data_IF_988075015697
#
_entry.id   IF_988075015697
#
_cell.length_a   1.000
_cell.length_b   1.000
_cell.length_c   1.000
_cell.angle_alpha   90.00
_cell.angle_beta   90.00
_cell.angle_gamma   90.00
#
_symmetry.space_group_name_H-M   'P 1'
#
loop_
_entity.id
_entity.type
_entity.pdbx_description
1 polymer ?
#
# COMPACT_ATOMS: atom_id res chain seq x y z
N UNK A 1 -0.44 -56.97 -5.30
CA UNK A 1 0.59 -56.51 -4.38
C UNK A 1 1.62 -55.93 -4.03
N UNK A 2 2.79 -57.01 -4.17
CA UNK A 2 3.50 -56.73 -4.34
C UNK A 2 4.54 -55.52 -5.04
N UNK A 3 4.10 -55.38 -6.19
CA UNK A 3 4.67 -54.52 -7.36
C UNK A 3 4.32 -52.84 -7.17
N UNK A 4 2.77 -52.86 -6.38
CA UNK A 4 2.35 -51.64 -6.37
C UNK A 4 3.18 -51.03 -5.43
N UNK A 5 3.69 -51.56 -4.24
CA UNK A 5 4.48 -51.84 -2.82
C UNK A 5 5.94 -51.09 -3.65
N UNK A 6 6.31 -51.56 -4.46
CA UNK A 6 7.51 -51.43 -5.64
C UNK A 6 7.67 -49.96 -5.87
N UNK A 7 6.22 -49.74 -6.52
CA UNK A 7 6.25 -48.00 -7.36
C UNK A 7 6.00 -47.32 -5.80
N UNK A 8 5.31 -47.67 -5.20
CA UNK A 8 5.15 -46.65 -3.87
C UNK A 8 6.61 -46.21 -3.37
N UNK A 9 7.35 -47.15 -2.82
CA UNK A 9 8.80 -47.21 -2.88
C UNK A 9 9.70 -46.05 -3.51
N UNK A 10 9.29 -46.32 -5.06
CA UNK A 10 10.04 -45.56 -5.67
C UNK A 10 9.44 -44.41 -5.86
N UNK A 11 8.35 -43.99 -6.09
CA UNK A 11 7.76 -42.30 -6.13
C UNK A 11 8.00 -41.99 -5.06
N UNK A 12 8.36 -42.59 -3.37
CA UNK A 12 8.41 -41.68 -2.11
C UNK A 12 9.87 -41.72 -2.65
N UNK A 13 11.04 -42.26 -2.88
CA UNK A 13 11.97 -42.06 -3.19
C UNK A 13 12.48 -41.06 -4.18
N UNK A 14 12.16 -40.76 -4.99
CA UNK A 14 12.05 -40.09 -6.30
C UNK A 14 11.42 -38.39 -5.25
N UNK A 15 10.50 -38.34 -4.80
CA UNK A 15 10.20 -37.12 -3.55
C UNK A 15 10.95 -36.96 -2.92
N UNK A 16 11.99 -37.85 -2.04
CA UNK A 16 12.72 -37.61 -1.29
C UNK A 16 14.07 -36.87 -1.70
N UNK A 17 14.20 -37.33 -2.88
CA UNK A 17 15.44 -36.85 -3.91
C UNK A 17 14.85 -35.48 -4.68
N UNK A 18 13.86 -35.05 -4.78
CA UNK A 18 13.06 -33.56 -5.20
C UNK A 18 13.53 -32.98 -4.05
N UNK A 19 13.07 -33.25 -2.59
CA UNK A 19 12.89 -32.32 -1.67
C UNK A 19 14.08 -31.96 -1.25
N UNK A 20 14.89 -32.94 -1.38
CA UNK A 20 16.51 -32.95 -0.65
C UNK A 20 17.48 -32.28 -1.90
N UNK A 21 17.07 -31.99 -3.21
CA UNK A 21 17.63 -31.00 -4.36
C UNK A 21 17.08 -29.56 -4.21
N UNK A 22 15.54 -29.84 -4.12
CA UNK A 22 15.23 -28.16 -3.44
C UNK A 22 15.78 -27.79 -2.64
N UNK A 23 16.03 -27.84 -1.38
CA UNK A 23 16.29 -27.70 -0.18
C UNK A 23 18.24 -27.33 -0.51
N UNK A 24 18.60 -28.27 -1.09
CA UNK A 24 20.06 -28.06 -1.55
C UNK A 24 19.94 -26.18 -2.30
N UNK A 25 19.31 -26.49 -3.34
CA UNK A 25 18.93 -25.36 -4.09
C UNK A 25 18.60 -23.60 -3.09
N UNK A 26 17.67 -23.77 -2.19
CA UNK A 26 17.41 -22.90 -1.78
C UNK A 26 18.66 -22.20 -0.82
N UNK A 27 19.06 -23.40 -0.34
CA UNK A 27 20.39 -22.96 0.46
C UNK A 27 21.96 -22.70 0.05
N UNK A 28 22.15 -23.07 -1.99
CA UNK A 28 23.02 -21.97 -2.55
C UNK A 28 22.39 -20.52 -2.57
N UNK A 29 21.20 -20.26 -2.88
CA UNK A 29 20.34 -19.45 -3.26
C UNK A 29 20.39 -18.28 -1.98
N UNK A 30 19.85 -18.74 -0.72
CA UNK A 30 20.25 -18.15 0.42
C UNK A 30 21.34 -17.53 0.83
N UNK A 31 22.63 -18.59 0.64
CA UNK A 31 23.74 -18.45 0.89
C UNK A 31 24.57 -16.84 -0.14
N UNK A 32 24.47 -17.15 -1.54
CA UNK A 32 24.75 -15.64 -2.29
C UNK A 32 23.97 -14.59 -1.77
N UNK A 33 22.44 -14.80 -1.67
CA UNK A 33 21.90 -13.63 -0.97
C UNK A 33 22.39 -13.17 -0.26
N UNK A 34 22.83 -13.79 1.03
CA UNK A 34 23.78 -13.38 2.49
C UNK A 34 25.08 -12.52 2.32
N UNK A 35 25.75 -12.26 0.80
CA UNK A 35 26.42 -11.82 0.01
C UNK A 35 25.86 -10.95 -0.67
N UNK A 36 24.83 -9.97 -0.76
CA UNK A 36 24.46 -8.91 -1.18
C UNK A 36 24.57 -8.22 -0.34
N UNK A 37 25.46 -6.74 -0.84
CA UNK A 37 26.06 -5.56 -0.30
C UNK A 37 25.19 -4.45 -1.01
N UNK A 38 25.13 -3.45 0.30
CA UNK A 38 24.10 -2.10 -0.54
C UNK A 38 24.90 -0.78 0.18
N UNK A 39 24.94 0.14 -0.24
CA UNK A 39 25.74 1.25 -0.37
C UNK A 39 26.01 1.65 1.75
N UNK A 40 27.39 1.79 2.47
CA UNK A 40 26.98 2.21 3.56
C UNK A 40 26.01 3.28 4.12
N UNK A 41 25.93 4.17 2.99
CA UNK A 41 24.93 5.33 3.88
C UNK A 41 23.43 4.98 3.10
N UNK A 42 23.17 3.68 2.59
CA UNK A 42 21.64 3.86 2.62
C UNK A 42 20.88 4.00 3.98
N UNK A 43 19.79 4.33 3.28
CA UNK A 43 18.76 4.87 4.70
C UNK A 43 17.57 4.43 4.77
N UNK A 44 17.44 3.53 4.01
CA UNK A 44 16.21 2.21 3.85
C UNK A 44 16.90 1.09 3.04
N UNK A 45 15.71 -0.19 3.44
CA UNK A 45 15.81 -1.26 2.39
C UNK A 45 14.51 -1.72 2.58
N UNK A 46 14.22 -2.67 1.48
CA UNK A 46 12.75 -3.14 1.18
C UNK A 46 13.88 -4.62 1.18
N UNK A 47 13.63 -5.79 1.60
CA UNK A 47 14.06 -7.36 1.57
C UNK A 47 12.78 -8.21 1.06
N UNK A 48 12.84 -8.86 0.36
CA UNK A 48 11.95 -9.58 -0.37
C UNK A 48 12.61 -11.34 -0.63
N UNK A 49 12.01 -12.21 0.48
CA UNK A 49 12.30 -13.51 0.51
C UNK A 49 11.78 -14.30 -0.99
N UNK A 50 12.12 -13.70 -2.10
CA UNK A 50 11.63 -14.47 -3.10
C UNK A 50 11.27 -16.01 -3.49
N UNK A 51 12.25 -16.80 -2.93
CA UNK A 51 12.10 -17.97 -2.90
C UNK A 51 10.66 -18.84 -1.80
N UNK A 52 10.66 -18.15 -0.41
CA UNK A 52 9.82 -17.69 0.33
C UNK A 52 8.53 -17.46 -0.40
N UNK A 53 8.47 -16.57 -1.06
CA UNK A 53 7.08 -16.22 -1.51
C UNK A 53 6.76 -17.36 -2.49
N UNK A 54 8.02 -17.43 -3.64
CA UNK A 54 7.50 -18.91 -4.24
C UNK A 54 7.11 -20.76 -4.28
N UNK A 55 8.24 -20.35 -3.03
CA UNK A 55 7.31 -22.32 -2.18
C UNK A 55 6.00 -21.94 -1.76
N UNK A 56 5.66 -20.70 -1.16
CA UNK A 56 4.40 -20.51 -0.31
C UNK A 56 3.23 -20.92 -2.02
N UNK A 57 3.58 -19.98 -2.97
CA UNK A 57 3.03 -20.11 -4.23
C UNK A 57 2.86 -21.46 -4.61
N UNK A 58 3.93 -22.25 -4.70
CA UNK A 58 3.60 -23.30 -5.18
C UNK A 58 3.23 -24.41 -4.54
N UNK A 59 3.41 -24.34 -2.99
CA UNK A 59 2.71 -25.52 -2.31
C UNK A 59 1.24 -24.98 -2.22
N UNK A 60 0.50 -23.90 -2.39
CA UNK A 60 -0.58 -23.43 -2.41
C UNK A 60 -1.26 -23.85 -3.82
N UNK A 61 -0.67 -23.59 -4.93
CA UNK A 61 -1.08 -24.07 -6.43
C UNK A 61 -1.18 -25.65 -6.00
N UNK A 62 -0.67 -26.39 -5.76
CA UNK A 62 -0.61 -27.67 -5.66
C UNK A 62 -2.30 -28.10 -5.03
N UNK A 63 -2.95 -27.62 -4.06
CA UNK A 63 -3.76 -28.17 -3.43
C UNK A 63 -5.40 -26.95 -4.16
N UNK A 64 -4.76 -25.98 -4.90
CA UNK A 64 -5.67 -25.33 -5.48
C UNK A 64 -5.89 -24.85 -7.33
N UNK A 65 -5.27 -26.25 -7.73
CA UNK A 65 -5.16 -26.81 -8.81
C UNK A 65 -5.97 -25.58 -10.19
N UNK A 66 -6.79 -25.51 -9.99
CA UNK A 66 -7.65 -25.26 -11.29
C UNK A 66 -7.74 -23.08 -10.85
N UNK A 67 -7.39 -22.74 -9.86
CA UNK A 67 -7.03 -21.20 -9.55
C UNK A 67 -6.08 -21.12 -10.51
N UNK A 68 -5.00 -21.67 -9.95
CA UNK A 68 -3.56 -21.23 -10.84
C UNK A 68 -3.43 -21.41 -12.58
N UNK A 69 -4.24 -22.84 -12.46
CA UNK A 69 -3.75 -23.22 -13.67
C UNK A 69 -5.03 -23.52 -14.67
N UNK A 70 -6.38 -23.35 -14.40
CA UNK A 70 -7.59 -23.57 -14.90
C UNK A 70 -8.31 -22.53 -15.78
N UNK A 71 -8.08 -21.31 -16.06
CA UNK A 71 -8.89 -20.11 -16.49
C UNK A 71 -7.89 -20.29 -17.82
N UNK A 72 -8.34 -21.34 -18.38
CA UNK A 72 -7.97 -21.89 -20.56
C UNK A 72 -9.43 -21.20 -20.41
N UNK A 73 -9.87 -20.02 -20.63
CA UNK A 73 -11.14 -19.36 -21.03
C UNK A 73 -10.61 -18.94 -22.62
N UNK A 74 -11.26 -19.19 -23.26
CA UNK A 74 -10.71 -19.20 -24.91
C UNK A 74 -10.83 -18.11 -25.31
N UNK A 75 -10.61 -16.99 -24.88
CA UNK A 75 -10.12 -15.25 -24.93
C UNK A 75 -9.28 -14.43 -24.47
N UNK A 76 -8.04 -15.28 -23.35
CA UNK A 76 -7.13 -14.75 -22.91
C UNK A 76 -6.08 -14.65 -23.86
N UNK A 77 -5.53 -13.91 -24.77
CA UNK A 77 -4.51 -13.84 -24.91
C UNK A 77 -3.42 -14.30 -24.27
N UNK A 78 -2.95 -15.37 -24.21
CA UNK A 78 -2.25 -15.86 -23.28
C UNK A 78 -1.15 -15.17 -22.83
N UNK A 79 -1.37 -14.07 -21.63
CA UNK A 79 -0.37 -13.64 -21.03
C UNK A 79 0.59 -15.06 -20.71
N UNK A 80 1.83 -14.99 -21.37
CA UNK A 80 2.39 -15.85 -21.57
C UNK A 80 2.93 -16.04 -19.83
N UNK A 81 2.82 -17.02 -19.01
CA UNK A 81 3.34 -16.68 -17.78
C UNK A 81 4.57 -16.96 -17.57
N UNK A 82 4.83 -15.74 -16.97
CA UNK A 82 6.10 -15.03 -16.98
C UNK A 82 7.72 -15.77 -16.84
N UNK A 83 8.22 -16.91 -17.25
CA UNK A 83 9.31 -18.06 -17.08
C UNK A 83 10.33 -17.59 -16.29
N UNK A 84 9.86 -17.06 -15.09
CA UNK A 84 11.30 -16.76 -14.39
C UNK A 84 12.78 -17.28 -14.89
N UNK A 85 12.99 -18.40 -15.22
CA UNK A 85 13.68 -19.26 -15.47
C UNK A 85 13.86 -19.24 -17.55
N UNK A 86 15.06 -18.35 -17.34
CA UNK A 86 16.04 -17.94 -19.02
C UNK A 86 15.72 -16.64 -19.34
N UNK A 87 15.16 -15.86 -18.61
CA UNK A 87 14.90 -14.48 -18.67
C UNK A 87 16.66 -13.53 -18.50
N UNK A 88 17.65 -14.30 -18.66
CA UNK A 88 19.06 -14.09 -18.60
C UNK A 88 19.01 -12.91 -17.93
N UNK A 89 18.98 -12.60 -16.53
CA UNK A 89 18.89 -12.24 -15.22
C UNK A 89 18.56 -13.12 -14.35
N UNK A 90 19.87 -12.87 -13.44
CA UNK A 90 20.25 -14.10 -12.44
C UNK A 90 19.02 -13.10 -11.06
N UNK A 91 18.36 -13.80 -10.76
CA UNK A 91 17.32 -12.88 -9.57
C UNK A 91 17.66 -14.35 -8.33
N UNK A 92 17.79 -13.62 -7.46
CA UNK A 92 18.50 -14.32 -6.05
C UNK A 92 17.35 -14.92 -5.31
N UNK A 93 17.72 -16.04 -4.49
CA UNK A 93 16.26 -15.91 -3.38
C UNK A 93 16.04 -15.22 -2.54
N UNK A 94 16.80 -14.31 -2.42
CA UNK A 94 16.54 -12.97 -1.52
C UNK A 94 16.82 -11.69 -2.26
N UNK A 95 15.83 -10.81 -2.45
CA UNK A 95 16.45 -9.46 -3.42
C UNK A 95 16.03 -8.46 -2.55
N UNK A 96 17.20 -7.38 -2.62
CA UNK A 96 17.03 -6.43 -1.59
C UNK A 96 17.31 -5.15 -2.59
N UNK A 97 16.28 -4.51 -2.29
CA UNK A 97 16.02 -2.88 -2.69
C UNK A 97 16.88 -1.95 -1.67
N UNK A 98 17.32 -0.91 -1.85
CA UNK A 98 17.79 0.18 -1.01
C UNK A 98 17.95 1.58 -1.61
N UNK A 99 17.53 2.53 -0.36
CA UNK A 99 17.82 3.73 -0.93
C UNK A 99 18.63 4.47 -0.67
N UNK A 100 19.03 5.72 -1.27
CA UNK A 100 20.12 6.64 -1.67
C UNK A 100 19.79 7.70 -0.41
N UNK A 101 20.92 8.41 0.38
CA UNK A 101 20.37 10.05 1.01
C UNK A 101 20.13 11.01 -0.28
N UNK A 102 19.40 11.72 0.15
CA UNK A 102 17.80 12.50 -0.55
C UNK A 102 17.65 12.09 -1.80
N UNK A 103 17.53 10.55 -1.60
CA UNK A 103 16.29 9.86 -2.49
C UNK A 103 15.54 8.84 -1.87
N UNK A 104 14.71 9.36 -1.14
CA UNK A 104 14.33 8.16 0.32
C UNK A 104 12.70 7.55 -0.22
N UNK A 105 12.08 8.39 -1.83
CA UNK A 105 11.30 7.92 -2.49
C UNK A 105 11.62 7.08 -3.32
N UNK A 106 12.93 6.66 -4.06
CA UNK A 106 13.36 5.65 -4.83
C UNK A 106 14.65 4.64 -4.29
N UNK A 107 13.68 3.49 -4.64
CA UNK A 107 14.68 2.19 -4.43
C UNK A 107 15.31 1.75 -5.14
N UNK A 108 16.74 1.47 -5.16
CA UNK A 108 17.32 0.80 -6.04
C UNK A 108 17.45 -0.77 -5.78
N UNK A 109 17.97 -1.77 -7.04
CA UNK A 109 18.76 -2.89 -6.76
C UNK A 109 19.32 -2.85 -7.79
N UNK A 110 20.12 -4.34 -7.80
CA UNK A 110 21.28 -4.55 -8.75
C UNK A 110 21.38 -6.04 -8.75
N UNK A 111 21.03 -6.65 -9.86
CA UNK A 111 21.52 -8.20 -10.80
C UNK A 111 22.00 -7.99 -11.98
N UNK A 112 22.49 -9.16 -11.60
CA UNK A 112 23.37 -9.64 -12.63
C UNK A 112 22.57 -10.24 -13.38
N UNK A 113 23.08 -10.10 -15.26
CA UNK A 113 23.03 -10.41 -16.08
C UNK A 113 23.84 -11.48 -16.66
N UNK A 114 23.38 -12.62 -16.99
CA UNK A 114 23.97 -13.90 -17.32
C UNK A 114 23.61 -14.11 -19.27
N UNK A 115 22.80 -13.26 -19.69
CA UNK A 115 22.55 -13.40 -20.70
C UNK A 115 21.79 -11.93 -21.88
N UNK A 116 22.74 -10.66 -22.28
CA UNK A 116 22.19 -9.65 -22.59
C UNK A 116 21.09 -9.74 -23.15
N UNK A 117 20.99 -10.45 -24.34
CA UNK A 117 20.51 -10.71 -25.07
C UNK A 117 18.19 -11.16 -24.72
N UNK A 118 18.76 -12.19 -24.16
CA UNK A 118 17.45 -12.77 -23.46
C UNK A 118 17.19 -11.86 -22.43
N UNK A 119 17.53 -10.25 -21.68
CA UNK A 119 17.67 -10.05 -20.62
C UNK A 119 16.78 -8.72 -21.40
N UNK A 120 17.33 -8.54 -22.80
CA UNK A 120 16.64 -7.26 -23.28
C UNK A 120 15.38 -7.84 -23.69
N UNK A 121 14.99 -9.00 -24.76
CA UNK A 121 14.08 -9.32 -25.22
C UNK A 121 13.24 -9.62 -23.61
N UNK A 122 13.23 -10.04 -22.85
CA UNK A 122 12.37 -10.29 -21.67
C UNK A 122 11.73 -8.78 -21.39
N UNK A 123 12.62 -7.95 -21.01
CA UNK A 123 11.79 -6.06 -20.68
C UNK A 123 10.77 -5.85 -21.79
N UNK A 124 11.75 -5.89 -22.98
CA UNK A 124 10.33 -5.56 -24.10
C UNK A 124 9.35 -6.63 -24.37
N UNK A 125 9.36 -7.88 -24.19
CA UNK A 125 8.21 -9.05 -24.88
C UNK A 125 7.22 -9.24 -23.64
N UNK A 126 7.78 -9.43 -22.63
CA UNK A 126 7.12 -9.55 -21.32
C UNK A 126 6.70 -8.53 -20.65
N UNK A 127 7.92 -7.65 -20.11
CA UNK A 127 7.60 -6.58 -19.68
C UNK A 127 6.74 -5.36 -20.32
N UNK A 128 6.86 -5.10 -21.88
CA UNK A 128 6.01 -4.03 -22.32
C UNK A 128 7.25 -3.22 -22.33
N UNK A 129 8.12 -2.93 -22.02
CA UNK A 129 9.32 -1.67 -21.72
C UNK A 129 10.01 -1.41 -23.06
N UNK A 130 10.20 0.00 -23.39
CA UNK A 130 10.15 0.62 -24.16
C UNK A 130 11.75 1.17 -24.01
N UNK A 131 12.87 0.65 -24.99
CA UNK A 131 14.17 1.09 -24.82
C UNK A 131 14.44 2.61 -25.53
N UNK A 132 14.89 3.48 -24.44
CA UNK A 132 15.47 4.76 -24.77
C UNK A 132 16.71 4.49 -25.51
N UNK A 133 17.15 4.91 -26.77
CA UNK A 133 18.25 4.53 -27.35
C UNK A 133 18.98 6.11 -26.71
N UNK A 134 20.14 6.40 -27.38
CA UNK A 134 20.99 7.56 -27.08
C UNK A 134 21.70 7.94 -26.09
N UNK A 135 22.00 7.24 -25.02
CA UNK A 135 22.33 7.68 -23.54
C UNK A 135 23.61 7.42 -23.37
N UNK A 136 24.52 6.59 -23.79
CA UNK A 136 26.23 6.95 -23.91
C UNK A 136 26.55 5.50 -25.18
N UNK A 137 28.09 5.85 -25.20
CA UNK A 137 28.73 4.99 -26.44
C UNK A 137 29.04 3.71 -26.14
N UNK A 138 28.14 3.54 -25.00
CA UNK A 138 28.29 1.81 -24.47
C UNK A 138 27.46 1.14 -25.04
N UNK A 139 27.27 -0.22 -24.62
CA UNK A 139 25.78 -1.23 -24.85
C UNK A 139 24.83 -0.95 -23.36
N UNK A 140 24.80 0.23 -23.37
CA UNK A 140 23.89 0.53 -22.21
C UNK A 140 22.30 0.70 -22.73
N UNK A 141 20.95 -0.14 -22.56
CA UNK A 141 20.11 0.13 -22.64
C UNK A 141 19.03 0.81 -21.62
N UNK A 142 18.32 2.16 -21.49
CA UNK A 142 17.54 1.92 -20.81
C UNK A 142 16.32 1.94 -21.09
N UNK A 143 15.12 1.53 -20.00
CA UNK A 143 13.76 1.16 -19.76
C UNK A 143 13.03 1.73 -19.09
N UNK A 144 11.69 2.19 -19.47
CA UNK A 144 11.12 3.04 -18.02
C UNK A 144 10.04 2.30 -18.84
N UNK A 145 8.32 2.09 -17.03
CA UNK A 145 7.58 2.24 -17.43
C UNK A 145 6.67 2.72 -16.00
N UNK A 146 6.19 4.01 -16.03
CA UNK A 146 5.39 4.30 -15.08
C UNK A 146 6.83 4.70 -14.30
N UNK A 147 6.46 4.28 -12.68
CA UNK A 147 7.51 4.58 -11.77
C UNK A 147 8.96 3.52 -11.75
N UNK A 148 8.85 2.53 -12.51
CA UNK A 148 10.01 1.50 -12.92
C UNK A 148 10.90 1.78 -13.94
N UNK A 149 12.27 2.06 -13.33
CA UNK A 149 13.35 2.18 -14.66
C UNK A 149 14.65 1.11 -14.55
N UNK A 150 14.70 1.06 -15.44
CA UNK A 150 16.00 -0.24 -15.84
C UNK A 150 17.22 -0.43 -16.45
N UNK A 151 18.29 -0.05 -15.76
CA UNK A 151 19.60 0.28 -16.98
C UNK A 151 19.96 -0.97 -16.79
N UNK A 152 20.08 -1.41 -18.16
CA UNK A 152 20.80 -2.60 -18.12
C UNK A 152 21.79 -2.88 -19.20
N UNK A 153 23.25 -3.67 -18.58
CA UNK A 153 24.30 -3.61 -19.57
C UNK A 153 24.74 -4.63 -19.54
N UNK A 154 25.88 -5.04 -20.24
CA UNK A 154 26.23 -6.58 -20.83
C UNK A 154 26.03 -7.47 -19.20
N UNK A 155 26.73 -6.60 -18.14
CA UNK A 155 26.92 -7.87 -16.90
C UNK A 155 26.29 -8.02 -15.89
N UNK A 156 25.21 -6.65 -15.38
CA UNK A 156 24.55 -6.03 -14.85
C UNK A 156 23.39 -5.38 -15.34
N UNK A 157 22.74 -5.33 -14.45
CA UNK A 157 20.84 -4.63 -14.31
C UNK A 157 20.58 -3.98 -13.54
N UNK A 158 20.53 -2.76 -13.19
CA UNK A 158 19.84 -1.46 -12.34
C UNK A 158 18.59 -1.32 -12.35
N UNK A 159 18.14 -1.91 -11.13
CA UNK A 159 16.25 -1.34 -11.16
C UNK A 159 16.51 -0.36 -10.46
N UNK A 160 15.78 0.62 -10.77
CA UNK A 160 15.11 1.69 -9.86
C UNK A 160 13.29 1.68 -9.82
N UNK A 161 12.87 1.96 -8.40
CA UNK A 161 11.47 1.82 -8.32
C UNK A 161 11.32 3.18 -7.46
N UNK A 162 9.91 3.82 -7.95
CA UNK A 162 9.62 5.19 -7.22
C UNK A 162 9.72 6.41 -8.35
N UNK A 163 8.73 7.38 -7.40
CA UNK A 163 9.12 9.13 -7.95
C UNK A 163 9.97 9.26 -7.99
N UNK A 164 10.64 9.51 -9.06
CA UNK A 164 12.34 10.24 -9.59
C UNK A 164 12.12 11.11 -10.84
N UNK A 165 12.47 12.55 -11.03
CA UNK A 165 12.59 13.37 -12.13
C UNK A 165 13.17 11.99 -13.53
N UNK A 166 11.91 11.83 -14.35
CA UNK A 166 12.09 10.87 -15.46
C UNK A 166 13.36 11.08 -16.41
N UNK A 167 13.76 11.69 -16.57
CA UNK A 167 15.06 12.09 -16.81
C UNK A 167 16.58 11.50 -16.09
N UNK A 168 16.06 11.30 -14.73
CA UNK A 168 17.91 11.25 -13.91
C UNK A 168 18.21 10.24 -13.98
N UNK A 169 19.13 9.60 -15.26
CA UNK A 169 20.20 8.80 -14.95
C UNK A 169 21.24 8.32 -14.12
N UNK A 170 21.93 9.75 -13.74
CA UNK A 170 22.72 9.66 -12.73
C UNK A 170 23.15 8.44 -11.80
N UNK A 171 22.16 8.20 -10.85
CA UNK A 171 22.32 7.65 -10.09
C UNK A 171 22.35 5.86 -9.92
N UNK A 172 21.61 6.04 -11.16
CA UNK A 172 21.75 4.23 -11.66
C UNK A 172 23.37 3.65 -12.56
N UNK A 173 23.56 4.92 -13.48
CA UNK A 173 25.13 4.83 -14.27
C UNK A 173 26.11 5.07 -12.86
N UNK A 174 25.70 5.77 -12.00
CA UNK A 174 26.61 5.73 -10.66
C UNK A 174 26.80 4.63 -10.21
N UNK A 175 25.75 3.65 -9.57
CA UNK A 175 25.61 2.21 -9.05
C UNK A 175 25.93 1.23 -10.13
N UNK A 176 26.35 1.57 -11.84
CA UNK A 176 26.58 0.12 -12.30
C UNK A 176 27.98 0.10 -12.55
N UNK A 177 28.72 1.66 -12.59
CA UNK A 177 30.23 1.33 -12.38
C UNK A 177 31.28 1.99 -10.93
N UNK A 178 29.42 1.65 -9.88
CA UNK A 178 30.50 1.66 -8.86
C UNK A 178 31.37 -0.01 -8.54
N UNK A 179 32.34 -0.03 -7.80
CA UNK A 179 33.31 -1.07 -7.65
C UNK A 179 32.94 -1.85 -6.18
N UNK A 180 31.89 -0.80 -5.58
CA UNK A 180 31.71 -1.96 -4.18
C UNK A 180 32.14 -1.88 -3.38
N UNK A 181 33.49 -0.48 -3.58
CA UNK A 181 34.46 -0.97 -1.95
C UNK A 181 33.85 -0.26 -0.63
N UNK A 182 33.19 0.33 -0.55
CA UNK A 182 32.75 1.36 0.39
C UNK A 182 30.71 0.46 0.72
N UNK A 183 30.89 -0.86 0.19
CA UNK A 183 29.49 -1.38 0.12
C UNK A 183 29.61 -2.90 1.56
N UNK A 184 28.53 -2.68 2.26
CA UNK A 184 28.61 -3.55 3.45
C UNK A 184 27.17 -4.31 3.17
N UNK A 185 27.72 -5.29 3.86
CA UNK A 185 27.10 -6.72 3.89
C UNK A 185 25.23 -6.08 4.10
N UNK A 186 23.90 -5.77 3.45
CA UNK A 186 23.18 -6.05 3.71
C UNK A 186 22.46 -6.47 5.41
N UNK A 187 22.85 -7.43 5.32
CA UNK A 187 22.29 -7.89 6.90
C UNK A 187 23.00 -7.29 8.01
N UNK A 188 24.00 -6.81 7.96
CA UNK A 188 24.87 -6.19 8.58
C UNK A 188 24.34 -4.55 8.89
N UNK A 189 24.42 -3.96 7.93
CA UNK A 189 23.53 -2.38 8.02
C UNK A 189 21.98 -2.38 8.58
N UNK A 190 21.48 -3.55 8.47
CA UNK A 190 19.93 -3.10 9.16
C UNK A 190 19.67 -4.74 9.61
N UNK A 191 20.59 -4.55 10.56
CA UNK A 191 20.84 -5.43 12.34
C UNK A 191 19.59 -6.85 11.99
N UNK A 192 20.77 -7.61 11.60
CA UNK A 192 20.56 -9.08 11.43
C UNK A 192 19.08 -10.01 12.55
N UNK A 193 19.57 -9.58 13.90
CA UNK A 193 18.86 -9.91 14.88
C UNK A 193 17.28 -9.73 14.92
N UNK A 194 17.30 -8.99 14.06
CA UNK A 194 15.40 -8.68 14.27
C UNK A 194 14.95 -9.52 12.88
N UNK A 195 15.84 -9.92 12.31
CA UNK A 195 15.64 -10.58 10.78
C UNK A 195 15.09 -12.15 11.02
N UNK A 196 15.11 -13.09 11.91
CA UNK A 196 14.69 -14.27 11.99
C UNK A 196 13.33 -14.51 12.09
N UNK A 197 12.42 -13.38 12.63
CA UNK A 197 11.03 -13.78 12.53
C UNK A 197 10.06 -12.89 11.41
N UNK A 198 10.97 -12.34 10.36
CA UNK A 198 10.44 -10.91 9.77
C UNK A 198 9.72 -11.55 8.68
N UNK A 199 8.38 -11.39 7.93
CA UNK A 199 7.52 -11.64 7.29
C UNK A 199 8.63 -12.13 5.47
N UNK A 200 7.42 -12.42 4.59
CA UNK A 200 8.17 -12.40 3.41
C UNK A 200 8.79 -10.94 2.42
N UNK A 201 8.31 -10.43 3.31
CA UNK A 201 8.94 -8.80 2.60
C UNK A 201 9.00 -7.29 3.71
N UNK A 202 9.74 -7.04 3.06
CA UNK A 202 9.76 -6.43 4.96
C UNK A 202 10.87 -4.92 4.86
N UNK A 203 10.17 -3.63 4.83
CA UNK A 203 11.07 -2.55 4.85
C UNK A 203 11.54 -2.36 5.93
N UNK A 204 13.09 -1.62 5.71
CA UNK A 204 13.51 -1.28 7.27
C UNK A 204 14.38 -0.04 6.71
N UNK A 205 13.89 1.43 7.61
CA UNK A 205 14.57 2.15 7.73
C UNK A 205 15.89 2.38 8.56
N UNK A 206 15.94 3.76 9.22
CA UNK A 206 16.83 4.02 9.93
C UNK A 206 15.89 3.64 11.15
N UNK A 207 17.12 3.54 12.56
CA UNK A 207 16.86 3.37 14.11
C UNK A 207 15.72 1.62 13.65
N UNK A 208 15.07 2.21 14.68
CA UNK A 208 13.52 1.00 15.13
C UNK A 208 12.63 1.11 13.86
N UNK A 209 12.87 1.66 13.03
CA UNK A 209 11.84 1.88 11.64
C UNK A 209 12.03 0.53 10.97
N UNK A 210 10.75 -0.61 10.72
CA UNK A 210 10.61 -1.46 9.82
C UNK A 210 8.88 -1.86 9.87
N UNK A 211 8.92 -2.20 8.60
CA UNK A 211 7.32 -2.57 8.34
C UNK A 211 7.66 -4.16 7.41
N UNK A 212 6.59 -5.41 8.15
CA UNK A 212 7.03 -6.65 7.74
C UNK A 212 5.84 -7.22 6.77
N UNK A 213 5.54 -8.10 5.80
CA UNK A 213 4.22 -8.47 5.64
C UNK A 213 4.60 -10.19 5.25
N UNK A 214 3.74 -10.76 5.81
CA UNK A 214 3.77 -12.02 5.72
C UNK A 214 2.36 -12.75 4.69
N UNK A 215 2.43 -12.96 3.43
CA UNK A 215 1.65 -13.99 2.96
C UNK A 215 1.14 -15.12 3.48
N UNK A 216 -0.35 -15.26 3.47
CA UNK A 216 -0.49 -16.85 3.83
C UNK A 216 -1.80 -17.32 2.63
N UNK A 217 -2.57 -18.25 2.91
CA UNK A 217 -4.22 -18.39 2.29
C UNK A 217 -5.00 -17.37 2.68
N UNK A 218 -5.42 -16.65 1.59
CA UNK A 218 -6.59 -16.06 2.11
C UNK A 218 -6.46 -14.38 2.48
N UNK A 219 -4.77 -14.42 3.33
CA UNK A 219 -4.78 -13.31 4.53
C UNK A 219 -3.14 -13.03 4.26
N UNK A 220 -2.96 -11.67 4.03
CA UNK A 220 -1.88 -11.18 4.76
C UNK A 220 -1.39 -10.46 5.95
N UNK A 221 -0.56 -10.39 6.44
CA UNK A 221 -0.33 -9.78 7.75
C UNK A 221 0.81 -8.93 7.87
N UNK A 222 0.45 -7.74 7.88
CA UNK A 222 1.20 -6.58 8.33
C UNK A 222 1.67 -6.20 9.59
N UNK A 223 2.85 -6.48 10.19
CA UNK A 223 3.49 -6.00 11.81
C UNK A 223 4.61 -4.56 11.25
N UNK A 224 4.70 -3.54 12.42
CA UNK A 224 6.00 -3.05 12.18
C UNK A 224 5.92 -2.17 13.21
N UNK A 225 6.83 -1.48 12.87
CA UNK A 225 7.66 -0.36 14.21
C UNK A 225 8.13 0.47 13.49
N UNK A 226 7.37 2.10 13.93
CA UNK A 226 7.41 3.43 13.40
C UNK A 226 7.89 4.14 14.27
N UNK A 227 9.00 4.62 14.45
CA UNK A 227 9.60 5.74 15.18
C UNK A 227 9.67 6.85 14.46
N UNK A 228 10.04 8.12 15.61
CA UNK A 228 10.09 9.79 15.00
C UNK A 228 10.22 10.05 16.45
N UNK A 229 11.39 10.92 16.11
CA UNK A 229 12.13 12.19 17.43
C UNK A 229 10.80 13.51 17.28
N UNK A 230 10.17 13.45 15.96
CA UNK A 230 9.42 14.63 15.48
C UNK A 230 7.92 14.26 15.91
N UNK A 231 7.52 12.75 16.17
CA UNK A 231 5.88 13.42 16.92
C UNK A 231 5.88 12.22 17.90
N UNK A 232 5.11 12.94 19.04
CA UNK A 232 4.65 12.00 20.07
C UNK A 232 3.40 11.77 20.15
N UNK A 233 3.22 10.38 20.38
CA UNK A 233 1.74 9.93 20.65
C UNK A 233 1.31 10.05 21.70
N UNK A 234 -0.07 10.27 22.09
CA UNK A 234 -0.31 10.52 23.56
C UNK A 234 -0.62 9.35 24.25
N UNK A 235 -0.07 9.33 25.43
CA UNK A 235 -0.69 8.65 26.40
C UNK A 235 -2.29 8.19 26.47
N UNK A 236 -3.15 9.32 26.57
CA UNK A 236 -4.69 8.80 26.73
C UNK A 236 -5.15 9.16 25.67
N UNK A 237 -5.78 7.90 25.16
CA UNK A 237 -5.72 7.88 23.61
C UNK A 237 -7.58 7.25 23.81
N UNK A 238 -8.10 7.94 22.86
CA UNK A 238 -9.76 7.40 22.62
C UNK A 238 -10.37 7.07 21.19
N UNK A 239 -11.51 6.17 21.70
CA UNK A 239 -12.30 5.86 20.51
C UNK A 239 -13.60 6.14 20.26
N UNK A 240 -13.91 6.26 19.23
CA UNK A 240 -15.70 6.50 19.43
C UNK A 240 -16.27 5.24 19.59
N UNK A 241 -17.33 4.97 20.88
CA UNK A 241 -18.62 4.17 20.89
C UNK A 241 -18.83 4.15 19.53
N UNK A 242 -18.57 3.23 18.96
CA UNK A 242 -19.55 2.48 17.61
C UNK A 242 -19.87 1.18 17.79
N UNK A 243 -21.57 1.04 17.12
CA UNK A 243 -22.34 -0.05 17.63
C UNK A 243 -21.90 -1.20 16.68
N UNK A 244 -21.36 -1.04 15.43
CA UNK A 244 -20.60 -2.27 14.58
C UNK A 244 -19.67 -2.09 13.73
N UNK A 245 -18.70 -2.83 13.54
CA UNK A 245 -17.83 -2.88 12.04
C UNK A 245 -18.07 -2.98 10.92
N UNK A 246 -19.65 -4.02 11.09
CA UNK A 246 -20.33 -4.57 9.60
C UNK A 246 -20.88 -3.22 9.03
N UNK A 247 -21.41 -2.39 9.32
CA UNK A 247 -21.69 -1.86 8.66
C UNK A 247 -21.08 -0.46 8.03
N UNK A 248 -19.46 -0.20 8.31
CA UNK A 248 -18.91 0.35 7.77
C UNK A 248 -17.77 0.03 6.22
N UNK A 249 -17.73 1.27 5.63
CA UNK A 249 -16.12 0.86 4.26
C UNK A 249 -15.45 1.35 4.59
N UNK A 250 -15.16 2.66 5.40
CA UNK A 250 -14.06 3.68 5.90
C UNK A 250 -14.13 3.78 7.11
N UNK A 251 -13.51 3.53 8.10
CA UNK A 251 -12.95 4.02 9.38
C UNK A 251 -11.18 4.18 9.52
N UNK A 252 -11.31 5.50 9.48
CA UNK A 252 -10.05 6.20 9.92
C UNK A 252 -9.95 6.51 11.37
N UNK A 253 -9.25 6.51 12.28
CA UNK A 253 -9.30 6.76 13.80
C UNK A 253 -7.74 7.62 14.26
N UNK A 254 -7.59 8.66 14.13
CA UNK A 254 -6.17 9.07 14.58
C UNK A 254 -6.29 9.95 16.16
N UNK A 255 -5.11 9.26 17.19
CA UNK A 255 -5.19 10.45 18.41
C UNK A 255 -3.68 10.80 18.30
N UNK A 256 -4.04 11.92 18.05
CA UNK A 256 -2.57 12.65 18.20
C UNK A 256 -2.84 14.02 18.18
N UNK A 257 -1.98 15.21 18.33
CA UNK A 257 -1.83 16.36 18.02
C UNK A 257 -2.11 16.80 16.47
N UNK A 258 -3.14 16.78 15.88
CA UNK A 258 -3.78 16.95 14.28
C UNK A 258 -3.14 18.52 14.40
N UNK A 259 -3.07 19.54 14.94
CA UNK A 259 -2.01 20.65 14.75
C UNK A 259 -0.71 20.53 14.55
N UNK A 260 -0.18 19.90 14.88
CA UNK A 260 1.51 19.41 14.68
C UNK A 260 1.09 18.66 13.46
N UNK A 261 0.76 17.43 13.11
CA UNK A 261 0.48 16.79 12.10
C UNK A 261 -0.01 17.37 10.94
N UNK A 262 -0.15 18.32 10.69
CA UNK A 262 -0.92 19.15 9.72
C UNK A 262 -0.36 20.30 8.95
N UNK A 263 0.84 19.97 8.28
CA UNK A 263 1.07 20.47 7.39
C UNK A 263 0.36 20.84 6.02
N UNK A 264 -1.09 21.30 6.09
CA UNK A 264 -1.47 21.62 5.22
C UNK A 264 -1.28 22.09 3.97
N UNK A 265 -0.30 22.93 4.40
CA UNK A 265 0.46 23.58 3.22
C UNK A 265 1.12 22.63 1.84
N UNK A 266 1.27 21.78 2.44
CA UNK A 266 1.85 20.72 1.14
C UNK A 266 0.62 19.55 0.39
N UNK A 267 -0.13 19.66 1.52
CA UNK A 267 -1.42 18.80 0.83
C UNK A 267 -2.55 19.78 0.23
N UNK A 268 -2.89 20.71 0.00
CA UNK A 268 -3.83 21.23 -0.53
C UNK A 268 -3.15 22.78 -1.43
N UNK A 269 -1.60 22.84 -1.64
CA UNK A 269 -1.34 23.83 -2.61
C UNK A 269 -1.38 24.13 -4.02
N UNK A 270 -2.82 23.38 -4.22
CA UNK A 270 -3.27 23.42 -5.94
C UNK A 270 -5.12 23.93 -5.67
N UNK A 271 -5.02 24.03 -4.46
CA UNK A 271 -6.54 25.16 -4.07
C UNK A 271 -6.13 26.13 -3.39
N UNK A 272 -6.77 27.04 -4.39
CA UNK A 272 -7.62 28.52 -4.45
C UNK A 272 -8.08 29.05 -3.18
N UNK A 273 -8.22 28.77 -2.29
CA UNK A 273 -9.35 28.90 -1.03
C UNK A 273 -8.37 29.78 -0.44
N UNK A 274 -9.32 30.86 -0.34
CA UNK A 274 -8.69 32.43 0.68
C UNK A 274 -8.68 31.75 2.00
N UNK A 275 -9.02 30.84 2.86
CA UNK A 275 -8.93 30.49 4.00
C UNK A 275 -7.35 30.39 4.45
N UNK A 276 -7.09 31.02 5.60
CA UNK A 276 -5.47 31.16 5.98
C UNK A 276 -5.55 29.30 6.56
N UNK A 277 -5.11 28.26 5.98
CA UNK A 277 -4.87 27.11 6.23
C UNK A 277 -3.82 27.11 7.81
N UNK A 278 -3.15 27.91 8.13
CA UNK A 278 -2.12 28.07 9.61
C UNK A 278 -3.27 28.37 10.41
N UNK A 279 -4.63 29.10 9.90
CA UNK A 279 -5.61 29.15 11.33
C UNK A 279 -6.42 27.96 11.65
N UNK A 280 -6.72 27.12 10.86
CA UNK A 280 -7.37 25.93 11.24
C UNK A 280 -6.86 25.21 11.94
N UNK A 281 -5.19 24.62 11.96
CA UNK A 281 -4.46 24.02 12.80
C UNK A 281 -4.15 24.24 14.28
N UNK A 282 -4.56 25.67 14.63
CA UNK A 282 -4.51 26.64 16.18
C UNK A 282 -5.72 25.76 16.68
N UNK A 283 -6.98 25.42 15.84
CA UNK A 283 -8.55 24.86 16.32
C UNK A 283 -8.55 23.42 16.51
N UNK A 284 -7.54 22.52 16.08
CA UNK A 284 -7.47 21.09 15.62
C UNK A 284 -7.23 20.75 16.85
N UNK A 285 -7.68 20.10 17.66
CA UNK A 285 -7.17 18.83 18.96
C UNK A 285 -6.54 17.70 18.51
N UNK A 286 -6.44 16.88 19.65
CA UNK A 286 -6.17 15.42 19.40
C UNK A 286 -6.50 14.11 19.22
N UNK A 287 -7.82 14.39 18.79
CA UNK A 287 -8.80 12.82 18.06
C UNK A 287 -9.36 13.61 16.45
N UNK A 288 -8.81 12.67 15.77
CA UNK A 288 -10.47 12.37 14.54
C UNK A 288 -10.39 11.22 14.12
N UNK A 289 -11.87 11.05 14.06
CA UNK A 289 -12.36 9.79 13.41
C UNK A 289 -13.29 10.42 12.10
N UNK A 290 -12.67 9.79 10.99
CA UNK A 290 -13.45 9.56 9.63
C UNK A 290 -13.84 8.55 9.02
N UNK A 291 -15.44 8.06 9.19
CA UNK A 291 -16.17 7.25 8.78
C UNK A 291 -17.01 7.12 7.21
N UNK A 292 -17.24 6.36 6.48
CA UNK A 292 -18.04 5.80 5.51
C UNK A 292 -18.89 4.89 5.58
N UNK A 293 -20.10 4.98 5.72
CA UNK A 293 -21.09 3.39 5.91
C UNK A 293 -21.28 2.96 4.54
N UNK A 294 -22.03 2.16 5.18
CA UNK A 294 -22.51 1.05 3.92
C UNK A 294 -24.20 1.41 3.52
N UNK A 295 -24.10 2.69 3.67
CA UNK A 295 -25.75 3.48 3.58
C UNK A 295 -25.48 4.43 2.37
N UNK A 296 -26.47 4.39 1.42
CA UNK A 296 -26.94 6.03 1.19
C UNK A 296 -27.89 6.69 1.34
N UNK A 297 -27.59 8.19 1.86
CA UNK A 297 -28.85 8.97 2.50
C UNK A 297 -29.28 9.88 1.14
N UNK A 298 -30.63 10.17 1.26
CA UNK A 298 -30.73 11.31 0.16
C UNK A 298 -30.94 12.43 0.77
N UNK A 299 -30.32 13.24 0.11
CA UNK A 299 -30.46 15.02 0.43
C UNK A 299 -31.53 15.55 -0.27
N UNK A 300 -31.92 16.93 -0.33
CA UNK A 300 -32.78 17.70 -0.77
C UNK A 300 -32.26 18.86 -0.76
N UNK A 301 -32.12 19.02 -1.94
CA UNK A 301 -31.71 21.05 -2.21
C UNK A 301 -32.77 21.65 -2.85
N UNK A 302 -33.41 22.80 -2.88
CA UNK A 302 -34.05 23.03 -3.45
C UNK A 302 -33.37 24.08 -4.41
N UNK A 303 -33.61 24.32 -6.01
CA UNK A 303 -33.46 25.03 -7.07
C UNK A 303 -34.43 25.90 -7.15
N UNK A 304 -33.60 27.41 -7.09
CA UNK A 304 -34.75 28.40 -7.53
C UNK A 304 -34.41 28.49 -8.77
N UNK A 305 -35.55 28.57 -10.07
CA UNK A 305 -35.37 29.36 -11.42
C UNK A 305 -36.44 30.27 -11.42
N UNK A 306 -36.51 30.94 -12.16
CA UNK A 306 -36.60 32.09 -12.52
C UNK A 306 -37.42 31.61 -14.00
N UNK A 307 -38.88 32.13 -13.73
CA UNK A 307 -40.01 31.46 -15.31
C UNK A 307 -40.53 33.28 -15.50
N UNK A 308 -41.62 33.12 -16.32
CA UNK A 308 -42.19 33.84 -16.91
C UNK A 308 -43.83 33.70 -16.59
N UNK A 309 -44.28 34.56 -16.11
CA UNK A 309 -45.98 34.22 -16.13
C UNK A 309 -46.59 34.80 -17.69
N UNK A 310 -47.97 34.91 -17.09
CA UNK A 310 -48.17 35.23 -18.89
C UNK A 310 -48.85 36.60 -19.15
N UNK A 311 -48.17 37.44 -18.02
CA UNK A 311 -47.42 39.06 -18.16
C UNK A 311 -46.57 39.37 -18.46
N UNK A 312 -45.20 38.45 -18.60
CA UNK A 312 -44.33 38.55 -18.76
C UNK A 312 -43.20 38.92 -17.01
N UNK A 313 -44.22 38.79 -15.71
CA UNK A 313 -43.39 39.14 -14.96
C UNK A 313 -42.56 37.62 -14.32
N UNK A 314 -41.45 37.37 -13.64
CA UNK A 314 -40.79 37.10 -13.78
C UNK A 314 -41.39 36.58 -12.32
N UNK A 315 -41.52 35.13 -12.11
CA UNK A 315 -42.44 34.41 -11.05
C UNK A 315 -40.58 33.65 -10.96
N UNK A 316 -40.73 33.37 -9.45
CA UNK A 316 -39.72 32.39 -8.72
C UNK A 316 -40.45 30.93 -8.45
N UNK A 317 -39.72 29.83 -8.91
CA UNK A 317 -40.20 28.77 -9.01
C UNK A 317 -39.11 27.79 -8.06
N UNK A 318 -39.18 27.42 -6.76
CA UNK A 318 -38.67 26.41 -6.16
C UNK A 318 -38.81 25.06 -6.88
N UNK A 319 -37.69 24.44 -7.10
CA UNK A 319 -38.05 22.41 -7.68
C UNK A 319 -37.15 21.99 -6.64
N UNK A 320 -37.54 21.21 -5.68
CA UNK A 320 -37.13 19.88 -5.23
C UNK A 320 -36.03 19.02 -6.08
N UNK A 321 -34.85 19.06 -5.51
CA UNK A 321 -34.12 18.03 -6.25
C UNK A 321 -33.09 17.13 -5.23
N UNK A 322 -33.72 16.05 -5.77
CA UNK A 322 -33.34 14.65 -4.29
C UNK A 322 -31.97 14.07 -5.01
N UNK A 323 -31.12 14.06 -4.22
CA UNK A 323 -29.47 13.33 -4.51
C UNK A 323 -29.43 12.45 -3.43
N UNK A 324 -28.77 11.25 -3.89
CA UNK A 324 -28.52 10.26 -3.08
C UNK A 324 -26.60 10.67 -3.04
N UNK A 325 -26.48 10.69 -1.36
CA UNK A 325 -24.74 10.75 -1.26
C UNK A 325 -24.63 9.60 -0.38
N UNK A 326 -23.64 9.55 -0.08
CA UNK A 326 -22.69 8.17 0.88
C UNK A 326 -23.11 9.13 2.25
N UNK A 327 -23.16 8.04 2.99
CA UNK A 327 -23.39 8.86 4.56
C UNK A 327 -21.83 8.43 5.24
N UNK A 328 -21.32 9.70 5.52
CA UNK A 328 -20.63 10.36 6.19
C UNK A 328 -20.17 11.13 6.64
N UNK A 329 -19.28 10.37 8.06
CA UNK A 329 -19.34 11.15 9.47
C UNK A 329 -17.46 11.67 9.87
N UNK A 330 -17.38 12.96 10.13
CA UNK A 330 -16.27 13.25 10.34
C UNK A 330 -16.29 13.93 11.74
N UNK A 331 -15.54 13.43 12.66
CA UNK A 331 -15.12 13.77 14.37
C UNK A 331 -14.30 14.00 14.70
N UNK A 332 -14.11 15.13 14.91
CA UNK A 332 -12.73 15.93 15.19
C UNK A 332 -12.51 16.96 16.94
N UNK A 333 -11.98 16.79 17.39
CA UNK A 333 -11.69 16.89 18.92
C UNK A 333 -11.25 18.97 18.12
N UNK A 334 -11.58 19.38 19.39
CA UNK A 334 -11.37 21.14 18.65
C UNK A 334 -12.22 21.82 19.10
N UNK A 335 -12.03 23.57 18.94
CA UNK A 335 -12.44 24.38 18.88
C UNK A 335 -14.06 24.76 18.05
N UNK A 336 -14.78 24.93 18.97
CA UNK A 336 -16.24 25.22 18.21
C UNK A 336 -16.24 26.07 16.74
N UNK A 337 -15.15 27.16 17.46
CA UNK A 337 -14.88 28.21 15.94
C UNK A 337 -14.49 27.03 14.26
N UNK A 338 -13.66 25.97 14.74
CA UNK A 338 -13.73 25.16 13.59
C UNK A 338 -15.00 24.77 12.71
N UNK A 339 -16.04 25.03 12.96
CA UNK A 339 -17.68 25.07 12.61
C UNK A 339 -17.64 26.17 11.58
N UNK A 340 -17.22 26.73 11.82
CA UNK A 340 -17.65 28.48 11.33
C UNK A 340 -16.90 28.54 9.97
N UNK A 341 -15.41 27.77 10.19
CA UNK A 341 -14.68 27.87 9.09
C UNK A 341 -14.98 26.53 7.84
N UNK A 342 -15.96 25.81 8.35
CA UNK A 342 -16.06 24.97 7.48
C UNK A 342 -17.22 25.05 6.86
N UNK A 343 -17.64 25.26 4.89
CA UNK A 343 -18.72 25.47 4.37
C UNK A 343 -19.59 24.84 4.72
N UNK A 344 -20.73 24.83 4.71
CA UNK A 344 -22.14 23.96 4.69
C UNK A 344 -22.08 22.92 3.73
N UNK A 345 -21.71 23.21 2.42
CA UNK A 345 -21.51 22.76 1.37
C UNK A 345 -20.23 22.36 0.73
N UNK A 346 -19.67 21.16 0.43
CA UNK A 346 -18.50 20.80 0.37
C UNK A 346 -18.31 20.05 -1.45
N UNK A 347 -18.83 19.13 -1.05
CA UNK A 347 -19.35 18.43 -2.78
C UNK A 347 -21.07 17.86 -1.91
N UNK A 348 -21.08 17.58 -0.76
CA UNK A 348 -22.47 17.42 -0.43
C UNK A 348 -22.59 18.42 1.14
N UNK A 349 -23.86 18.23 1.13
CA UNK A 349 -24.65 19.14 2.54
C UNK A 349 -24.11 18.07 3.87
N UNK A 350 -23.53 18.96 4.71
CA UNK A 350 -22.73 18.99 5.79
C UNK A 350 -23.93 19.11 7.27
N UNK A 351 -24.26 18.46 8.00
CA UNK A 351 -25.24 18.80 9.31
C UNK A 351 -23.84 18.93 10.14
N UNK A 352 -23.76 20.00 10.51
CA UNK A 352 -22.71 20.33 11.88
C UNK A 352 -23.37 20.15 13.13
N UNK A 353 -22.77 19.99 14.24
CA UNK A 353 -22.90 19.47 15.73
C UNK A 353 -21.47 19.84 16.49
N UNK A 354 -21.98 19.65 17.66
CA UNK A 354 -20.67 19.92 18.90
C UNK A 354 -21.30 19.54 19.98
N UNK A 355 -20.40 18.58 20.56
CA UNK A 355 -20.56 17.96 21.96
C UNK A 355 -20.23 17.98 22.78
N UNK A 356 -19.47 18.90 23.96
CA UNK A 356 -18.45 18.26 24.68
C UNK A 356 -16.71 18.27 24.27
N UNK A 357 -16.46 19.17 22.99
CA UNK A 357 -16.04 19.46 22.64
C UNK A 357 -15.78 18.92 21.30
N UNK A 358 -15.92 17.61 21.15
CA UNK A 358 -16.28 17.17 19.52
C UNK A 358 -17.14 17.45 18.66
N UNK A 359 -16.43 17.72 17.97
CA UNK A 359 -17.09 18.43 16.44
C UNK A 359 -17.55 17.43 15.55
N UNK A 360 -18.96 17.64 15.20
CA UNK A 360 -19.44 16.43 14.34
C UNK A 360 -19.85 17.29 13.40
N UNK A 361 -19.18 16.73 11.92
CA UNK A 361 -19.93 16.82 10.52
C UNK A 361 -20.45 15.63 9.79
N UNK A 362 -21.88 16.02 9.51
CA UNK A 362 -22.06 14.29 8.81
C UNK A 362 -23.02 14.45 7.87
N UNK A 363 -22.94 13.71 7.02
CA UNK A 363 -24.00 14.21 5.39
C UNK A 363 -25.66 13.33 6.18
N UNK A 364 -25.74 12.80 7.03
CA UNK A 364 -26.70 12.35 7.73
C UNK A 364 -27.59 13.85 7.95
N UNK A 365 -29.12 13.59 7.96
CA UNK A 365 -29.63 14.73 9.11
C UNK A 365 -29.96 14.15 10.36
N UNK A 366 -29.86 15.73 11.27
CA UNK A 366 -29.46 15.33 12.50
C UNK A 366 -30.94 13.98 13.09
N UNK A 367 -30.30 12.94 13.65
CA UNK A 367 -31.19 11.29 14.04
C UNK A 367 -30.98 11.81 15.32
N UNK A 368 -32.09 13.05 16.05
CA UNK A 368 -32.15 13.24 17.43
C UNK A 368 -32.17 11.56 18.04
N UNK A 369 -31.04 11.52 19.40
CA UNK A 369 -30.86 11.00 20.22
C UNK A 369 -29.43 10.28 20.53
N UNK A 370 -28.66 10.10 19.01
CA UNK A 370 -27.59 9.73 19.11
C UNK A 370 -26.82 10.44 19.29
N UNK A 371 -26.16 10.91 20.39
CA UNK A 371 -24.89 11.24 20.43
C UNK A 371 -23.57 10.86 20.81
N UNK A 372 -22.47 11.06 19.68
CA UNK A 372 -21.54 10.36 19.79
C UNK A 372 -20.44 10.50 20.61
N UNK A 373 -20.56 9.50 21.68
CA UNK A 373 -19.60 9.66 23.13
C UNK A 373 -17.94 8.93 22.86
N UNK A 374 -16.97 9.15 23.45
CA UNK A 374 -15.78 8.95 23.23
C UNK A 374 -15.28 8.39 24.50
N UNK A 375 -14.59 7.13 24.64
CA UNK A 375 -14.56 6.12 25.10
C UNK A 375 -12.60 6.31 25.30
N UNK A 376 -12.31 5.61 26.51
CA UNK A 376 -10.74 5.16 26.15
C UNK A 376 -10.07 4.18 25.49
N UNK A 377 -9.29 3.89 25.04
CA UNK A 377 -8.45 3.24 24.57
C UNK A 377 -6.95 3.16 24.54
N UNK A 378 -6.76 1.77 24.07
CA UNK A 378 -5.34 2.05 23.84
C UNK A 378 -4.84 2.19 22.26
N UNK A 379 -5.51 2.62 21.33
CA UNK A 379 -4.86 2.59 19.54
C UNK A 379 -4.71 4.32 19.31
N UNK A 380 -3.67 4.66 19.25
CA UNK A 380 -3.17 5.92 18.52
C UNK A 380 -4.01 5.99 16.75
N UNK A 381 -3.71 4.75 16.18
CA UNK A 381 -4.13 4.88 15.13
C UNK A 381 -5.15 3.50 14.95
N UNK A 382 -6.33 3.66 13.94
CA UNK A 382 -6.74 2.88 13.58
C UNK A 382 -7.34 2.70 12.05
N UNK A 383 -7.11 2.14 11.15
CA UNK A 383 -7.64 2.22 9.37
C UNK A 383 -7.92 1.03 9.72
N UNK A 384 -9.57 1.00 8.97
CA UNK A 384 -10.56 0.19 8.19
C UNK A 384 -11.00 0.61 7.14
N UNK A 385 -10.70 -0.29 5.77
CA UNK A 385 -11.08 -0.12 4.64
C UNK A 385 -12.03 -1.48 4.26
N UNK A 386 -13.23 -1.14 3.85
CA UNK A 386 -13.70 -2.35 3.09
C UNK A 386 -14.32 -2.60 1.90
N UNK A 387 -13.97 -3.39 1.19
CA UNK A 387 -14.23 -3.46 -0.95
C UNK A 387 -15.86 -3.14 -0.84
N UNK A 388 -16.29 -2.27 -1.30
CA UNK A 388 -17.67 -1.95 -1.57
C UNK A 388 -17.98 -1.29 -2.95
N UNK A 389 -18.85 -1.64 -3.93
CA UNK A 389 -19.63 -0.84 -5.21
C UNK A 389 -19.23 0.71 -4.90
N UNK A 390 -20.32 0.87 -3.40
CA UNK A 390 -20.50 2.46 -3.20
C UNK A 390 -19.26 3.36 -3.38
N UNK A 391 -18.10 2.59 -2.83
CA UNK A 391 -16.78 2.80 -3.12
C UNK A 391 -16.36 3.38 -4.54
N UNK A 392 -16.64 2.56 -5.25
CA UNK A 392 -15.86 3.24 -6.19
C UNK A 392 -17.32 4.14 -7.17
N UNK A 393 -18.29 3.86 -6.70
CA UNK A 393 -19.55 4.73 -7.24
C UNK A 393 -18.82 6.42 -7.18
N UNK A 394 -18.77 6.88 -5.09
CA UNK A 394 -18.61 8.03 -4.90
C UNK A 394 -17.20 8.31 -4.94
N UNK A 395 -16.01 7.53 -4.93
CA UNK A 395 -14.82 7.94 -4.67
C UNK A 395 -13.98 6.86 -5.94
N UNK A 396 -14.21 7.50 -7.36
CA UNK A 396 -13.83 6.93 -8.18
C UNK A 396 -11.99 6.93 -8.29
N UNK A 397 -11.43 7.81 -7.74
CA UNK A 397 -9.93 8.18 -7.75
C UNK A 397 -9.12 6.56 -6.02
N UNK A 398 -10.02 6.10 -5.65
CA UNK A 398 -9.64 4.85 -4.83
C UNK A 398 -9.92 3.81 -5.65
N UNK A 399 -8.71 3.26 -6.13
CA UNK A 399 -8.37 1.98 -7.06
C UNK A 399 -9.45 1.28 -6.33
N UNK A 400 -10.14 0.51 -7.27
CA UNK A 400 -11.16 -1.08 -6.96
C UNK A 400 -10.44 -2.22 -7.09
N UNK A 401 -9.76 -2.93 -5.91
CA UNK A 401 -9.37 -4.20 -5.82
C UNK A 401 -10.17 -5.32 -5.60
N UNK A 402 -10.98 -5.65 -6.97
CA UNK A 402 -11.89 -6.81 -6.54
C UNK A 402 -11.72 -7.86 -6.08
N UNK A 403 -10.74 -8.43 -5.79
CA UNK A 403 -10.00 -9.59 -5.00
C UNK A 403 -9.63 -9.57 -3.69
N UNK A 404 -10.04 -8.09 -3.03
CA UNK A 404 -9.43 -7.66 -1.39
C UNK A 404 -11.21 -8.07 -1.29
N UNK A 405 -11.14 -8.22 0.07
CA UNK A 405 -12.04 -8.10 1.05
C UNK A 405 -12.20 -6.83 1.94
N UNK A 406 -11.22 -6.96 3.04
CA UNK A 406 -11.33 -5.66 3.23
C UNK A 406 -9.81 -5.51 4.41
N UNK A 407 -9.19 -4.47 4.78
CA UNK A 407 -8.18 -4.33 5.11
C UNK A 407 -8.13 -3.11 6.36
N UNK A 408 -7.44 -4.24 7.61
CA UNK A 408 -7.49 -3.47 9.13
C UNK A 408 -5.73 -3.19 9.20
N UNK A 409 -5.82 -2.06 9.72
CA UNK A 409 -4.68 -1.74 10.19
C UNK A 409 -4.48 -0.95 12.15
N UNK A 410 -4.22 -1.58 12.93
CA UNK A 410 -3.95 -1.06 14.15
C UNK A 410 -2.93 -0.53 14.50
N UNK A 411 -2.59 0.79 15.24
CA UNK A 411 -1.48 1.11 15.83
C UNK A 411 -1.49 1.32 17.30
N UNK A 412 -0.19 0.87 18.15
CA UNK A 412 -0.78 1.47 19.66
C UNK A 412 0.72 1.73 19.87
N UNK A 413 0.94 2.85 20.64
CA UNK A 413 1.55 3.36 21.10
C UNK A 413 2.93 2.55 22.07
N UNK A 414 3.97 1.90 22.10
CA UNK A 414 4.74 1.51 23.31
C UNK A 414 5.63 2.12 23.78
N UNK A 415 6.05 4.11 23.02
CA UNK A 415 6.74 4.68 23.76
C UNK A 415 6.22 5.99 23.36
N UNK A 416 6.39 7.34 23.83
CA UNK A 416 5.81 8.38 23.01
C UNK A 416 6.60 8.58 21.74
N UNK A 417 7.29 8.15 21.51
CA UNK A 417 8.10 8.10 19.98
C UNK A 417 7.67 7.09 19.48
N UNK A 418 7.37 6.24 19.75
CA UNK A 418 7.27 4.76 19.16
C UNK A 418 5.61 4.43 19.04
N UNK A 419 5.71 4.03 17.41
CA UNK A 419 3.92 2.87 17.65
C UNK A 419 4.30 1.75 16.91
N UNK A 420 3.72 0.78 17.84
CA UNK A 420 3.34 -0.76 16.83
C UNK A 420 2.55 -0.52 15.91
N UNK A 421 2.29 -1.29 14.51
CA UNK A 421 1.78 -1.53 14.21
C UNK A 421 1.29 -3.00 13.92
N UNK A 422 -0.08 -3.25 13.43
CA UNK A 422 -0.62 -4.71 13.46
C UNK A 422 -1.46 -5.01 12.37
N UNK A 423 -1.51 -5.00 11.07
CA UNK A 423 -2.52 -5.14 10.32
C UNK A 423 -2.92 -6.22 9.52
N UNK A 424 -4.12 -6.63 9.05
CA UNK A 424 -4.66 -7.98 8.32
C UNK A 424 -5.05 -6.91 6.82
N UNK A 425 -4.74 -7.77 5.80
CA UNK A 425 -5.50 -7.61 4.69
C UNK A 425 -6.07 -8.99 3.87
N UNK A 426 -7.30 -9.02 4.07
CA UNK A 426 -8.05 -10.30 3.85
C UNK A 426 -8.75 -10.08 2.38
N UNK A 427 -8.43 -11.23 1.33
CA UNK A 427 -8.88 -11.44 0.32
C UNK A 427 -9.83 -12.26 0.27
N UNK A 428 -11.02 -12.13 -0.59
CA UNK A 428 -12.43 -12.69 -0.77
C UNK A 428 -12.04 -14.49 -0.92
N UNK A 429 -11.02 -14.64 -1.58
CA UNK A 429 -10.51 -15.90 -1.78
C UNK A 429 -9.79 -16.74 -0.66
N UNK A 430 -10.45 -17.07 -0.03
CA UNK A 430 -9.25 -17.57 1.28
C UNK A 430 -8.58 -18.94 1.07
N UNK A 431 -8.68 -19.57 -0.18
CA UNK A 431 -8.27 -20.71 0.06
C UNK A 431 -6.88 -20.36 -0.61
N UNK A 432 -6.64 -19.37 -1.43
CA UNK A 432 -5.59 -18.96 -2.45
C UNK A 432 -4.19 -18.10 -1.97
N UNK A 433 -3.14 -18.65 -2.09
CA UNK A 433 -2.07 -17.37 -1.46
C UNK A 433 -2.37 -16.05 -1.74
N UNK A 434 -2.43 -15.48 -0.57
CA UNK A 434 -2.45 -14.07 -0.54
C UNK A 434 -1.57 -12.71 -1.19
N UNK A 435 -0.57 -13.09 -1.87
CA UNK A 435 0.76 -12.81 -2.59
C UNK A 435 -0.08 -13.24 -4.28
N UNK A 436 -0.36 -14.18 -4.29
CA UNK A 436 -0.67 -14.66 -6.13
C UNK A 436 -2.20 -13.61 -6.32
N UNK A 437 -3.45 -13.41 -5.22
CA UNK A 437 -3.92 -12.87 -5.42
C UNK A 437 -3.51 -11.30 -5.33
N UNK A 438 -2.18 -10.66 -4.46
CA UNK A 438 -2.09 -9.38 -4.93
C UNK A 438 -1.38 -9.36 -5.80
N UNK A 439 -0.86 -9.89 -6.63
CA UNK A 439 -0.22 -9.90 -8.35
C UNK A 439 -0.41 -9.87 -9.42
N UNK A 440 -1.75 -10.69 -8.87
CA UNK A 440 -2.94 -10.96 -10.63
C UNK A 440 -4.21 -10.25 -10.47
N UNK A 441 -3.84 -8.70 -9.99
CA UNK A 441 -5.02 -7.61 -10.04
C UNK A 441 -5.33 -7.38 -11.59
#
# INVERSE_FOLDING_TARGET
MRILKKILYVILGLMVVIAISLFVLRTIRANQAAKFKIPKDAQAMLHIKVDNLLLKMGSNSLMNWNAYYGSKGKDSTSADKVKIWGMGIDVPGHLYFFSLPGRESTYYTILTVSDFAKAKQFLIDKLGMEAQQGLSASNELFFTKGDLRILLSDSKLVVGLGKEDQGNLEPMKALLQDDQQDWVNAKERFDAKRNSNLGDMTWQGEGKNYLSLKFSAGTATLTGTLASDSYRFPKDTKKLKTDSHDSLLVHLEINNDLGSMVNLKNLLSDSTSSTPLDSISNYLGNYLSFRISNKEITQVDSIVSYDYDDNFEMIEKKTLNETRVPDIHLNIMGSPHLLSLVPEKIFYKFHKSEHAGLLNLTTAGQQQGQQETLVPSDRVFHFYYKNSPLIGKYFAFVPSYEKLDYLEINGKSSQPTEINLIGRIHFKNQDLNSFFQLINF
#
